data_IF_590369456039
#
_entry.id   IF_590369456039
#
_cell.length_a   1.000
_cell.length_b   1.000
_cell.length_c   1.000
_cell.angle_alpha   90.00
_cell.angle_beta   90.00
_cell.angle_gamma   90.00
#
_symmetry.space_group_name_H-M   'P 1'
#
loop_
_entity.id
_entity.type
_entity.pdbx_description
1 polymer ?
#
# COMPACT_ATOMS: atom_id res chain seq x y z
N UNK A 1 -16.37 -13.34 -4.70
CA UNK A 1 -16.75 -12.12 -3.60
C UNK A 1 -16.88 -13.16 -2.45
N UNK A 2 -15.95 -12.95 -1.86
CA UNK A 2 -16.16 -13.52 -0.61
C UNK A 2 -17.06 -12.86 0.71
N UNK A 3 -17.93 -12.94 1.30
CA UNK A 3 -18.72 -12.40 2.25
C UNK A 3 -18.04 -12.47 3.27
N UNK A 4 -17.35 -10.85 3.58
CA UNK A 4 -16.39 -10.58 4.69
C UNK A 4 -17.52 -9.41 5.01
N UNK A 5 -17.69 -9.29 6.71
CA UNK A 5 -17.73 -8.48 7.28
C UNK A 5 -17.41 -7.47 8.14
N UNK A 6 -18.09 -6.72 8.65
CA UNK A 6 -17.14 -5.25 9.27
C UNK A 6 -16.80 -5.49 10.29
N UNK A 7 -17.88 -6.30 11.17
CA UNK A 7 -17.74 -7.28 12.46
C UNK A 7 -16.56 -8.32 12.72
N UNK A 8 -16.39 -9.36 11.71
CA UNK A 8 -15.20 -9.84 11.42
C UNK A 8 -13.25 -9.02 11.48
N UNK A 9 -13.55 -8.10 10.96
CA UNK A 9 -12.63 -6.86 11.15
C UNK A 9 -12.19 -6.59 12.40
N UNK A 10 -13.31 -5.76 13.16
CA UNK A 10 -13.46 -5.39 14.31
C UNK A 10 -12.74 -6.03 15.70
N UNK A 11 -12.99 -7.54 15.48
CA UNK A 11 -12.13 -8.67 16.65
C UNK A 11 -10.54 -8.24 16.29
N UNK A 12 -10.05 -7.12 15.37
CA UNK A 12 -8.77 -7.31 15.14
C UNK A 12 -8.17 -6.15 15.30
N UNK A 13 -8.98 -4.92 14.86
CA UNK A 13 -8.79 -3.44 15.04
C UNK A 13 -9.75 -2.62 15.51
N UNK A 14 -9.80 -2.14 16.70
CA UNK A 14 -10.59 -1.47 17.77
C UNK A 14 -11.57 -0.21 17.14
N UNK A 15 -10.61 0.36 15.66
CA UNK A 15 -11.58 1.40 15.67
C UNK A 15 -11.67 1.74 14.26
N UNK A 16 -12.80 1.43 13.83
CA UNK A 16 -13.39 1.65 12.14
C UNK A 16 -12.72 2.75 11.07
N UNK A 17 -12.10 3.74 11.72
CA UNK A 17 -11.43 4.42 10.87
C UNK A 17 -9.65 3.83 10.45
N UNK A 18 -9.20 3.47 11.57
CA UNK A 18 -8.31 2.89 11.38
C UNK A 18 -8.05 1.87 10.75
N UNK A 19 -9.47 0.54 10.46
CA UNK A 19 -9.65 -0.38 10.00
C UNK A 19 -9.62 0.15 8.24
N UNK A 20 -10.47 1.22 7.97
CA UNK A 20 -10.04 1.88 6.80
C UNK A 20 -8.92 2.28 5.94
N UNK A 21 -7.96 2.70 7.20
CA UNK A 21 -6.52 3.08 6.88
C UNK A 21 -6.11 2.03 6.56
N UNK A 22 -5.46 0.83 7.55
CA UNK A 22 -5.37 -0.70 7.62
C UNK A 22 -5.55 -1.23 6.05
N UNK A 23 -6.70 -1.59 6.15
CA UNK A 23 -7.10 -2.29 4.76
C UNK A 23 -6.84 -1.31 2.84
N UNK A 24 -6.51 0.20 3.76
CA UNK A 24 -5.92 0.96 1.67
C UNK A 24 -4.94 0.39 1.89
N UNK A 25 -4.21 0.91 2.76
CA UNK A 25 -2.17 0.79 2.75
C UNK A 25 -2.35 -0.37 2.52
N UNK A 26 -2.69 -1.59 3.04
CA UNK A 26 -2.56 -3.17 2.59
C UNK A 26 -3.05 -3.40 0.74
N UNK A 27 -4.56 -2.89 1.08
CA UNK A 27 -4.77 -3.38 -0.58
C UNK A 27 -3.57 -2.37 -2.03
N UNK A 28 -3.17 -1.57 -1.29
CA UNK A 28 -2.31 -0.83 -1.93
C UNK A 28 -0.81 -1.59 -1.99
N UNK A 29 -0.63 -2.47 -1.33
CA UNK A 29 1.07 -3.03 -1.32
C UNK A 29 0.46 -4.31 -2.06
N UNK A 30 -0.86 -4.87 -1.95
CA UNK A 30 -0.80 -6.55 -2.88
C UNK A 30 -1.22 -5.64 -4.58
N UNK A 31 -1.91 -4.87 -4.89
CA UNK A 31 -1.81 -4.52 -6.19
C UNK A 31 -0.80 -3.30 -6.51
N UNK A 32 0.16 -2.71 -5.96
CA UNK A 32 0.98 -2.02 -6.74
C UNK A 32 2.02 -2.80 -6.20
N UNK A 33 2.46 -3.30 -4.87
CA UNK A 33 4.26 -3.80 -4.64
C UNK A 33 4.19 -5.08 -5.30
N UNK A 34 3.04 -5.66 -5.08
CA UNK A 34 3.23 -7.05 -5.75
C UNK A 34 3.36 -8.31 -4.31
N UNK A 35 2.86 -7.67 -3.60
CA UNK A 35 3.68 -8.44 -2.05
C UNK A 35 2.56 -9.45 -2.03
N UNK A 36 3.17 -10.70 -1.91
CA UNK A 36 2.27 -12.08 -1.65
C UNK A 36 0.70 -11.79 -0.86
N UNK A 37 -0.47 -12.22 -1.08
CA UNK A 37 -1.55 -11.88 0.36
C UNK A 37 -1.14 -13.23 0.87
N UNK A 38 -1.97 -13.32 2.43
CA UNK A 38 -1.29 -14.32 3.47
C UNK A 38 -2.89 -15.53 3.27
N UNK A 39 -3.58 -15.14 2.54
CA UNK A 39 -4.94 -15.89 2.10
C UNK A 39 -5.31 -15.51 0.86
N UNK A 40 -5.89 -17.08 0.60
CA UNK A 40 -5.79 -17.57 -0.73
C UNK A 40 -6.74 -16.38 -1.69
N UNK A 41 -6.00 -16.05 -2.90
CA UNK A 41 -6.84 -15.18 -3.82
C UNK A 41 -7.86 -15.54 -4.56
N UNK A 42 -9.28 -15.39 -4.46
CA UNK A 42 -9.75 -16.36 -5.33
C UNK A 42 -10.42 -15.37 -5.84
N UNK A 43 -10.24 -14.52 -6.70
CA UNK A 43 -10.45 -13.79 -8.01
C UNK A 43 -11.48 -12.41 -7.15
N UNK A 44 -11.15 -12.42 -5.73
CA UNK A 44 -11.29 -10.67 -5.11
C UNK A 44 -10.92 -9.58 -5.57
N UNK A 45 -11.27 -8.26 -5.17
CA UNK A 45 -10.51 -7.63 -5.40
C UNK A 45 -9.40 -7.14 -4.41
N UNK A 46 -8.30 -6.48 -4.36
CA UNK A 46 -7.46 -6.24 -3.76
C UNK A 46 -7.88 -6.12 -1.99
N UNK A 47 -8.81 -4.82 -2.72
CA UNK A 47 -9.61 -4.58 -0.80
C UNK A 47 -10.57 -5.85 -0.32
N UNK A 48 -10.75 -6.38 -0.86
CA UNK A 48 -10.94 -7.36 -0.11
C UNK A 48 -10.17 -8.67 0.91
N UNK A 49 -9.32 -9.08 -0.47
CA UNK A 49 -8.35 -9.76 0.01
C UNK A 49 -7.77 -9.36 1.32
N UNK A 50 -7.42 -7.73 1.30
CA UNK A 50 -7.22 -7.40 2.30
C UNK A 50 -7.85 -7.29 3.82
N UNK A 51 -9.37 -7.06 4.03
CA UNK A 51 -9.92 -7.06 4.93
C UNK A 51 -10.38 -8.20 5.08
N UNK A 52 -10.07 -9.38 4.51
CA UNK A 52 -10.20 -11.44 5.04
C UNK A 52 -8.54 -11.09 5.72
N UNK A 53 -7.42 -10.51 5.26
CA UNK A 53 -6.29 -10.47 6.23
C UNK A 53 -6.70 -9.99 7.55
N UNK A 54 -7.39 -9.15 7.43
CA UNK A 54 -7.44 -8.46 8.51
C UNK A 54 -7.83 -9.30 9.33
N UNK A 55 -9.26 -9.74 9.15
CA UNK A 55 -10.20 -10.60 9.69
C UNK A 55 -10.12 -11.87 10.10
N UNK A 56 -8.91 -12.49 9.47
CA UNK A 56 -8.44 -13.75 9.81
C UNK A 56 -6.71 -13.00 11.45
N UNK A 57 -6.46 -12.08 11.07
CA UNK A 57 -5.29 -11.40 11.99
C UNK A 57 -4.00 -11.05 11.31
N UNK A 58 -4.03 -11.63 10.45
CA UNK A 58 -2.43 -11.54 9.71
C UNK A 58 -2.40 -10.05 9.75
N UNK A 59 -3.02 -8.83 9.43
CA UNK A 59 -2.49 -7.61 9.32
C UNK A 59 -3.30 -7.01 10.67
N UNK A 60 -2.47 -6.04 10.59
CA UNK A 60 -2.95 -5.15 12.19
C UNK A 60 -2.41 -3.98 11.51
N UNK A 61 -2.70 -3.07 12.42
CA UNK A 61 -2.45 -1.46 11.96
C UNK A 61 -0.92 -1.12 12.11
N UNK A 62 0.29 -2.10 12.70
CA UNK A 62 1.63 -1.89 12.29
C UNK A 62 1.95 -2.16 10.94
N UNK A 63 1.11 -2.01 10.03
CA UNK A 63 1.62 -1.97 8.79
C UNK A 63 1.19 -0.55 8.19
N UNK A 64 0.46 0.40 8.97
CA UNK A 64 0.75 1.84 9.10
C UNK A 64 2.18 2.74 9.16
N UNK A 65 2.97 1.89 10.39
CA UNK A 65 4.29 2.57 10.51
C UNK A 65 5.37 2.41 9.55
N UNK A 66 4.83 1.22 8.50
CA UNK A 66 6.00 0.79 7.54
C UNK A 66 6.15 1.83 6.46
N UNK A 67 7.27 2.09 5.88
CA UNK A 67 8.08 2.93 4.85
C UNK A 67 6.99 2.71 3.62
N UNK A 68 6.78 3.29 3.04
CA UNK A 68 5.96 2.90 1.69
C UNK A 68 7.06 2.32 0.94
N UNK A 69 7.35 1.29 0.12
CA UNK A 69 8.26 0.93 -0.81
C UNK A 69 7.65 1.73 -2.11
N UNK A 70 7.25 2.66 -1.95
CA UNK A 70 6.99 3.24 -3.41
C UNK A 70 8.53 3.48 -4.38
N UNK A 71 8.75 1.76 -4.98
CA UNK A 71 9.76 2.33 -5.67
C UNK A 71 8.98 2.44 -7.31
N UNK A 72 8.54 3.30 -7.53
CA UNK A 72 8.54 3.95 -8.86
C UNK A 72 9.08 5.18 -8.55
N UNK A 73 10.40 5.12 -8.27
CA UNK A 73 11.33 6.29 -8.57
C UNK A 73 11.09 6.59 -10.10
N UNK A 74 9.82 7.50 -10.44
CA UNK A 74 9.81 8.56 -12.05
C UNK A 74 11.64 8.49 -12.31
N UNK A 75 11.94 7.94 -13.30
CA UNK A 75 13.11 8.67 -14.06
C UNK A 75 13.47 9.89 -14.06
N UNK A 76 12.55 10.97 -14.18
CA UNK A 76 12.18 11.78 -13.52
C UNK A 76 12.90 12.38 -11.96
N UNK A 77 12.32 11.59 -11.04
CA UNK A 77 13.11 11.83 -9.79
C UNK A 77 14.40 11.47 -9.33
N UNK A 78 14.56 9.85 -10.47
CA UNK A 78 16.35 9.84 -10.26
C UNK A 78 17.04 10.74 -10.63
N UNK A 79 16.82 11.31 -11.99
CA UNK A 79 17.53 12.45 -12.83
C UNK A 79 17.64 13.71 -11.79
N UNK A 80 16.30 14.09 -11.12
CA UNK A 80 16.32 15.33 -10.12
C UNK A 80 17.45 15.31 -9.04
N UNK A 81 17.32 13.71 -8.45
CA UNK A 81 18.22 13.28 -7.02
C UNK A 81 19.43 13.48 -7.68
N UNK A 82 19.83 13.35 -8.50
CA UNK A 82 21.35 13.16 -9.24
C UNK A 82 21.79 14.38 -9.77
N UNK A 83 22.53 15.59 -8.96
CA UNK A 83 22.91 16.84 -9.14
C UNK A 83 23.28 16.74 -10.81
N UNK A 84 23.36 16.91 -11.62
CA UNK A 84 24.09 16.88 -12.81
C UNK A 84 23.39 17.79 -13.43
N UNK A 85 22.63 18.85 -13.33
CA UNK A 85 22.34 19.79 -13.93
C UNK A 85 23.49 20.63 -13.94
N UNK A 86 24.39 20.57 -14.66
CA UNK A 86 25.52 21.77 -14.90
C UNK A 86 24.78 23.01 -15.33
N UNK A 87 24.31 23.82 -14.37
CA UNK A 87 23.58 24.73 -15.01
C UNK A 87 24.12 26.19 -15.78
N UNK A 88 25.74 25.71 -15.64
CA UNK A 88 26.85 26.91 -16.53
C UNK A 88 26.79 27.24 -18.44
N UNK A 89 25.61 26.13 -18.65
CA UNK A 89 25.27 26.47 -20.09
C UNK A 89 24.45 26.75 -20.75
N UNK A 90 23.09 27.41 -20.24
CA UNK A 90 21.89 27.93 -20.26
C UNK A 90 22.34 29.74 -20.40
N UNK A 91 23.56 29.99 -21.16
CA UNK A 91 23.00 31.62 -21.94
C UNK A 91 22.04 31.72 -22.93
N UNK A 92 20.75 32.75 -22.15
CA UNK A 92 19.96 33.20 -23.15
C UNK A 92 20.77 34.42 -24.28
N UNK A 93 20.92 33.81 -25.71
CA UNK A 93 20.81 34.51 -26.90
C UNK A 93 19.47 34.58 -27.55
#
# INVERSE_FOLDING_TARGET
MARVTVEDCLDHVDNRFELVLVASKRARQLARQGIEPTVEWDNDKPTVVALREIAEGHVSKDILKQRDQDYQTSSLDLALSANNLNLDGFSFQ
#
